data_IF_751301727827
#
_entry.id   IF_751301727827
#
_cell.length_a   1.000
_cell.length_b   1.000
_cell.length_c   1.000
_cell.angle_alpha   90.00
_cell.angle_beta   90.00
_cell.angle_gamma   90.00
#
_symmetry.space_group_name_H-M   'P 1'
#
loop_
_entity.id
_entity.type
_entity.pdbx_description
1 polymer ?
#
# COMPACT_ATOMS: atom_id res chain seq x y z
N UNK A 1 -5.59 6.15 -11.40
CA UNK A 1 -5.84 5.36 -11.29
C UNK A 1 -6.14 3.89 -10.48
N UNK A 2 -6.86 3.10 -11.55
CA UNK A 2 -7.22 2.51 -10.57
C UNK A 2 -7.34 0.71 -11.12
N UNK A 3 -6.53 -0.14 -10.22
CA UNK A 3 -5.54 -1.56 -10.23
C UNK A 3 -5.93 -2.14 -9.21
N UNK A 4 -4.98 -3.53 -9.27
CA UNK A 4 -4.94 -5.05 -8.23
C UNK A 4 -3.65 -5.50 -8.06
N UNK A 5 -3.65 -5.01 -6.57
CA UNK A 5 -2.22 -5.87 -5.99
C UNK A 5 -3.01 -7.47 -5.64
N UNK A 6 -1.93 -8.16 -5.22
CA UNK A 6 -1.93 -9.05 -4.08
C UNK A 6 -1.83 -8.87 -2.99
N UNK A 7 -2.96 -8.71 -1.82
CA UNK A 7 -2.63 -8.92 -0.47
C UNK A 7 -4.18 -8.88 0.06
N UNK A 8 -3.63 -9.30 1.51
CA UNK A 8 -4.46 -9.25 2.59
C UNK A 8 -5.00 -8.07 3.32
N UNK A 9 -6.16 -8.02 3.35
CA UNK A 9 -7.12 -6.70 3.90
C UNK A 9 -7.50 -7.15 5.34
N UNK A 10 -7.41 -5.84 6.24
CA UNK A 10 -7.66 -6.50 7.61
C UNK A 10 -7.62 -4.65 8.73
N UNK A 11 -8.59 -5.01 9.69
CA UNK A 11 -9.00 -3.48 10.04
C UNK A 11 -7.94 -3.94 11.46
N UNK A 12 -6.93 -2.15 11.38
CA UNK A 12 -5.37 -2.34 12.08
C UNK A 12 -6.26 -1.93 13.53
N UNK A 13 -5.64 -2.42 14.31
CA UNK A 13 -5.83 -2.49 15.77
C UNK A 13 -4.94 -1.77 16.74
N UNK A 14 -3.81 -1.24 16.33
CA UNK A 14 -3.00 -0.43 17.04
C UNK A 14 -2.72 1.14 16.75
N UNK A 15 -2.09 1.92 17.36
CA UNK A 15 -2.18 3.67 17.39
C UNK A 15 -3.40 4.27 16.78
N UNK A 16 -2.31 5.44 15.98
CA UNK A 16 -3.89 6.01 15.50
C UNK A 16 -4.68 5.68 14.48
N UNK A 17 -4.38 4.60 14.04
CA UNK A 17 -5.00 3.90 13.00
C UNK A 17 -5.67 3.02 13.32
N UNK A 18 -6.18 2.69 14.46
CA UNK A 18 -6.96 1.75 14.47
C UNK A 18 -8.62 2.15 14.17
N UNK A 19 -9.11 0.94 13.40
CA UNK A 19 -10.16 1.15 12.67
C UNK A 19 -9.99 1.52 11.21
N UNK A 20 -9.06 1.77 11.03
CA UNK A 20 -8.78 1.49 9.40
C UNK A 20 -8.06 0.24 8.65
N UNK A 21 -8.52 0.08 7.66
CA UNK A 21 -7.68 -0.60 6.78
C UNK A 21 -6.20 -1.09 6.73
N UNK A 22 -5.49 -2.03 7.19
CA UNK A 22 -4.38 -2.17 6.49
C UNK A 22 -4.37 -3.01 5.56
N UNK A 23 -3.22 -3.67 5.06
CA UNK A 23 -2.92 -4.63 4.20
C UNK A 23 -1.24 -5.10 4.15
N UNK A 24 -1.42 -6.00 4.52
CA UNK A 24 0.09 -7.28 3.69
C UNK A 24 0.09 -7.79 2.55
N UNK A 25 1.08 -7.76 1.86
CA UNK A 25 1.15 -8.43 0.28
C UNK A 25 1.84 -9.71 0.51
N UNK A 26 1.36 -10.23 -0.25
CA UNK A 26 1.18 -11.99 -0.77
C UNK A 26 1.00 -12.25 -1.70
N UNK A 27 1.96 -13.04 -2.53
CA UNK A 27 1.62 -13.83 -3.72
C UNK A 27 0.16 -15.05 -3.95
N UNK A 28 0.08 -15.34 -3.22
CA UNK A 28 -1.01 -16.20 -2.27
C UNK A 28 -2.13 -15.77 -2.40
N UNK A 29 -2.22 -14.26 -2.35
CA UNK A 29 -3.49 -13.94 -1.39
C UNK A 29 -4.17 -13.36 -3.01
N UNK A 30 -5.87 -13.03 -2.49
CA UNK A 30 -6.86 -12.45 -3.64
C UNK A 30 -6.10 -11.13 -4.45
N UNK A 31 -6.43 -10.62 -5.71
CA UNK A 31 -6.33 -9.58 -6.29
C UNK A 31 -7.53 -8.37 -5.65
N UNK A 32 -6.59 -7.53 -4.62
CA UNK A 32 -7.07 -6.28 -3.78
C UNK A 32 -7.33 -5.34 -4.85
N UNK A 33 -8.79 -4.86 -5.04
CA UNK A 33 -8.41 -3.49 -5.64
C UNK A 33 -7.82 -2.04 -5.08
N UNK A 34 -6.93 -1.69 -5.65
CA UNK A 34 -5.96 -0.39 -5.00
C UNK A 34 -6.54 0.66 -6.29
N UNK A 35 -5.90 2.09 -5.94
CA UNK A 35 -6.08 2.96 -6.35
C UNK A 35 -4.04 3.85 -6.37
N UNK A 36 -4.09 4.08 -7.55
CA UNK A 36 -2.34 4.27 -7.83
C UNK A 36 -2.59 6.14 -8.15
N UNK A 37 -2.15 6.69 -6.92
CA UNK A 37 -1.77 8.21 -7.02
C UNK A 37 -0.80 8.46 -7.91
N UNK A 38 -0.72 9.62 -8.89
CA UNK A 38 1.12 9.76 -9.88
C UNK A 38 0.99 11.17 -9.34
N UNK A 39 2.19 11.53 -9.19
CA UNK A 39 2.85 12.99 -9.11
C UNK A 39 4.19 13.14 -9.45
N UNK A 40 4.69 13.83 -9.73
CA UNK A 40 6.13 14.36 -10.19
C UNK A 40 6.60 14.81 -9.29
N UNK A 41 5.88 14.86 -8.03
CA UNK A 41 6.65 15.64 -6.69
C UNK A 41 7.02 14.46 -5.64
N UNK A 42 6.71 13.01 -6.39
CA UNK A 42 6.53 12.08 -5.34
C UNK A 42 7.87 11.84 -4.69
N UNK A 43 8.73 11.85 -5.28
CA UNK A 43 10.16 11.24 -4.42
C UNK A 43 10.41 12.42 -3.62
N UNK A 44 10.57 13.84 -3.94
CA UNK A 44 10.91 14.81 -2.96
C UNK A 44 10.14 14.59 -1.89
N UNK A 45 8.96 13.86 -1.75
CA UNK A 45 7.98 14.06 -0.80
C UNK A 45 7.89 12.63 0.03
N UNK A 46 8.60 11.75 -0.52
CA UNK A 46 8.49 10.34 0.46
C UNK A 46 8.59 10.34 1.05
N UNK A 47 9.68 10.44 1.81
CA UNK A 47 10.20 10.63 3.06
C UNK A 47 9.31 11.50 4.16
N UNK A 48 8.59 12.37 3.67
CA UNK A 48 7.60 13.16 4.87
C UNK A 48 6.06 11.96 5.33
N UNK A 49 5.97 11.50 3.87
CA UNK A 49 5.05 10.06 3.39
C UNK A 49 5.77 9.28 4.61
N UNK A 50 6.67 8.36 4.70
CA UNK A 50 7.25 7.60 5.83
C UNK A 50 6.94 7.81 6.97
N UNK A 51 7.42 9.43 7.31
CA UNK A 51 8.01 9.56 8.85
C UNK A 51 5.99 10.20 8.76
N UNK A 52 4.94 10.51 8.39
CA UNK A 52 3.71 10.48 8.15
C UNK A 52 2.64 8.59 9.07
N UNK A 53 3.14 8.17 8.04
CA UNK A 53 2.75 6.76 8.43
C UNK A 53 3.40 5.90 9.77
N UNK A 54 4.63 5.88 10.20
CA UNK A 54 5.37 5.94 10.96
C UNK A 54 5.59 3.98 11.25
N UNK A 55 6.39 4.13 12.15
CA UNK A 55 6.59 2.77 12.21
C UNK A 55 6.12 1.11 12.16
N UNK A 56 4.41 1.24 12.16
CA UNK A 56 4.04 0.80 12.38
C UNK A 56 3.20 0.25 10.63
N UNK A 57 4.40 0.97 9.82
CA UNK A 57 4.01 0.57 8.28
C UNK A 57 5.54 0.56 7.86
N UNK A 58 5.76 -0.32 6.50
CA UNK A 58 6.72 -0.48 5.60
C UNK A 58 6.48 0.00 4.22
N UNK A 59 7.40 0.94 3.64
CA UNK A 59 7.13 1.45 2.35
C UNK A 59 7.69 -0.03 1.10
N UNK A 60 7.28 -0.23 0.78
CA UNK A 60 7.31 -1.34 -0.45
C UNK A 60 6.98 -0.99 -1.75
N UNK A 61 8.13 -1.48 -2.82
CA UNK A 61 7.61 -1.40 -4.19
C UNK A 61 6.82 -2.78 -3.95
N UNK A 62 5.34 -2.57 -5.09
CA UNK A 62 5.01 -3.12 -6.00
C UNK A 62 4.23 -3.43 -7.29
N UNK A 63 3.94 -4.79 -7.74
CA UNK A 63 3.46 -4.94 -9.01
C UNK A 63 1.75 -4.82 -9.16
N UNK A 64 1.51 -3.44 -9.51
CA UNK A 64 0.29 -3.15 -10.00
C UNK A 64 -0.11 -4.00 -11.01
N UNK A 65 -1.09 -4.54 -11.25
CA UNK A 65 -2.39 -5.01 -12.69
C UNK A 65 -2.90 -4.18 -12.72
N UNK A 66 -3.26 -3.48 -13.78
CA UNK A 66 -4.25 -2.23 -14.35
C UNK A 66 -5.65 -3.41 -15.43
N UNK A 67 -6.39 -2.44 -15.48
CA UNK A 67 -7.81 -3.61 -15.84
C UNK A 67 -7.50 -3.79 -17.27
N UNK A 68 -6.86 -3.30 -18.08
CA UNK A 68 -6.11 -3.30 -19.52
C UNK A 68 -5.19 -4.32 -19.58
N UNK A 69 -4.52 -5.25 -18.48
CA UNK A 69 -3.32 -6.16 -18.34
C UNK A 69 -2.00 -5.69 -18.30
N UNK A 70 -1.97 -4.45 -18.38
CA UNK A 70 -0.89 -3.67 -18.09
C UNK A 70 -0.53 -3.55 -16.71
N UNK A 71 0.99 -3.90 -16.47
CA UNK A 71 1.27 -3.90 -15.22
C UNK A 71 2.24 -2.28 -15.17
N UNK A 72 2.55 -2.07 -13.68
CA UNK A 72 3.09 -0.64 -13.19
C UNK A 72 4.09 -0.93 -12.20
N UNK A 73 5.03 -0.02 -11.87
CA UNK A 73 5.56 -0.56 -10.36
C UNK A 73 4.88 0.68 -9.58
N UNK A 74 4.09 0.69 -8.35
CA UNK A 74 3.79 1.99 -7.75
C UNK A 74 4.93 1.44 -6.04
N UNK A 75 5.05 2.21 -5.12
CA UNK A 75 5.08 2.66 -3.33
C UNK A 75 3.57 2.53 -3.24
N UNK A 76 3.62 1.07 -2.06
CA UNK A 76 2.71 0.92 -1.22
C UNK A 76 3.25 0.76 0.05
N UNK A 77 2.57 1.16 1.17
CA UNK A 77 2.57 1.11 2.44
C UNK A 77 1.87 -0.01 2.74
N UNK A 78 2.85 -1.24 2.98
CA UNK A 78 2.41 -2.53 4.03
C UNK A 78 2.37 -2.10 5.65
N UNK A 79 1.46 -1.96 5.98
CA UNK A 79 1.31 -2.41 7.46
C UNK A 79 1.51 -3.48 8.23
N UNK A 80 2.36 -3.54 9.05
CA UNK A 80 2.55 -4.55 10.11
C UNK A 80 1.20 -5.18 10.73
N UNK A 81 0.53 -6.17 10.72
CA UNK A 81 -0.41 -6.54 11.37
C UNK A 81 0.02 -6.62 13.12
N UNK A 82 1.03 -6.70 13.90
CA UNK A 82 1.44 -6.40 14.82
C UNK A 82 2.18 -5.57 15.47
N UNK A 83 2.25 -4.34 15.09
CA UNK A 83 2.54 -3.26 15.38
C UNK A 83 1.80 -2.87 16.55
#
# INVERSE_FOLDING_TARGET
RTGTVRGWTYDITWGPADGYPGMTLDNGAPATPVHVLESAELEQHLRRIDDFEGPGYRRVEVEVTYDDGSTDTAWLYEADPEA
#
